data_IF_327113017648
#
_entry.id   IF_327113017648
#
_cell.length_a   1.000
_cell.length_b   1.000
_cell.length_c   1.000
_cell.angle_alpha   90.00
_cell.angle_beta   90.00
_cell.angle_gamma   90.00
#
_symmetry.space_group_name_H-M   'P 1'
#
loop_
_entity.id
_entity.type
_entity.pdbx_description
1 polymer ?
#
# COMPACT_ATOMS: atom_id res chain seq x y z
N UNK A 1 -7.80 5.02 12.95
CA UNK A 1 -8.01 4.31 11.83
C UNK A 1 -8.37 3.10 11.51
N UNK A 2 -9.20 2.24 11.16
CA UNK A 2 -9.65 1.17 11.00
C UNK A 2 -8.43 0.26 10.03
N UNK A 3 -7.68 -0.40 10.08
CA UNK A 3 -6.92 -1.55 8.95
C UNK A 3 -7.45 -1.60 7.97
N UNK A 4 -9.02 -2.35 8.41
CA UNK A 4 -9.59 -2.73 6.90
C UNK A 4 -10.29 -1.60 6.29
N UNK A 5 -10.00 -0.47 6.62
CA UNK A 5 -10.70 0.58 5.70
C UNK A 5 -9.48 0.72 5.59
N UNK A 6 -8.21 0.89 5.80
CA UNK A 6 -6.89 1.62 4.72
C UNK A 6 -6.82 0.34 4.14
N UNK A 7 -7.16 -0.72 3.83
CA UNK A 7 -6.78 -1.90 3.15
C UNK A 7 -7.86 -1.88 1.95
N UNK A 8 -8.79 -1.44 2.12
CA UNK A 8 -9.94 -1.13 1.07
C UNK A 8 -9.61 0.11 0.37
N UNK A 9 -8.96 1.27 1.29
CA UNK A 9 -8.20 2.68 -0.01
C UNK A 9 -7.46 1.68 -0.65
N UNK A 10 -6.38 1.20 -0.09
CA UNK A 10 -5.21 0.62 -1.00
C UNK A 10 -5.46 -0.02 -2.51
N UNK A 11 -6.88 -1.08 -2.22
CA UNK A 11 -7.04 -1.76 -3.18
C UNK A 11 -7.99 -0.86 -4.22
N UNK A 12 -8.82 0.60 -3.85
CA UNK A 12 -9.53 1.30 -4.83
C UNK A 12 -8.60 2.43 -5.61
N UNK A 13 -6.91 2.43 -4.74
CA UNK A 13 -5.91 3.49 -5.83
C UNK A 13 -5.31 2.44 -6.55
N UNK A 14 -5.24 1.33 -6.06
CA UNK A 14 -4.84 0.00 -7.30
C UNK A 14 -5.57 -0.34 -8.63
N UNK A 15 -6.91 -0.17 -8.35
CA UNK A 15 -7.85 -0.14 -9.52
C UNK A 15 -7.61 0.34 -10.38
N UNK A 16 -7.28 1.86 -10.63
CA UNK A 16 -6.70 2.44 -11.73
C UNK A 16 -5.32 1.90 -11.89
N UNK A 17 -4.48 2.28 -11.55
CA UNK A 17 -3.35 2.16 -12.05
C UNK A 17 -3.02 0.19 -11.97
N UNK A 18 -3.55 -1.07 -11.67
CA UNK A 18 -3.00 -2.22 -11.28
C UNK A 18 -1.94 -2.47 -10.74
N UNK A 19 -1.02 -1.30 -9.94
CA UNK A 19 0.52 -1.19 -9.38
C UNK A 19 0.92 0.02 -9.41
N UNK A 20 1.40 0.11 -7.67
CA UNK A 20 1.91 1.56 -7.35
C UNK A 20 2.80 1.20 -6.18
N UNK A 21 3.82 2.01 -5.58
CA UNK A 21 4.63 1.82 -4.70
C UNK A 21 4.06 2.23 -3.57
N UNK A 22 4.55 1.80 -2.52
CA UNK A 22 4.12 2.01 -1.17
C UNK A 22 3.78 2.84 -0.42
N UNK A 23 4.89 4.10 -1.19
CA UNK A 23 5.19 5.00 -0.35
C UNK A 23 3.88 6.18 -1.01
N UNK A 24 3.62 6.04 -1.97
CA UNK A 24 2.56 6.67 -2.76
C UNK A 24 1.17 6.09 -2.55
N UNK A 25 0.84 5.06 -2.14
CA UNK A 25 -0.48 4.46 -1.97
C UNK A 25 -0.61 4.63 -0.36
N UNK A 26 0.60 5.10 0.28
CA UNK A 26 0.28 5.69 1.75
C UNK A 26 -0.02 6.96 1.81
N UNK A 27 0.71 7.69 0.90
CA UNK A 27 -0.04 8.91 1.01
C UNK A 27 -1.52 9.47 -0.01
N UNK A 28 -1.89 8.37 -0.79
CA UNK A 28 -3.49 8.67 -0.85
C UNK A 28 -4.19 8.62 0.00
N UNK A 29 -4.30 6.70 0.67
CA UNK A 29 -4.95 6.10 1.60
C UNK A 29 -4.95 6.43 3.06
N UNK A 30 -3.53 6.43 3.36
CA UNK A 30 -3.04 7.14 5.04
C UNK A 30 -4.03 8.94 5.06
N UNK A 31 -4.30 9.88 6.28
CA UNK A 31 -4.21 10.43 6.69
C UNK A 31 -3.38 11.71 6.94
N UNK A 32 -1.89 11.36 6.62
CA UNK A 32 -0.31 11.55 6.43
C UNK A 32 -0.23 12.57 7.69
N UNK A 33 -0.66 11.73 9.22
CA UNK A 33 -0.25 12.82 10.20
C UNK A 33 0.91 12.71 10.42
N UNK A 34 2.17 11.74 9.88
CA UNK A 34 2.97 11.38 10.46
C UNK A 34 3.33 10.69 11.71
N UNK A 35 2.23 10.18 12.18
CA UNK A 35 2.54 9.03 13.29
C UNK A 35 3.01 8.29 13.04
N UNK A 36 3.36 7.45 14.10
CA UNK A 36 4.07 5.88 14.31
C UNK A 36 2.91 5.07 13.63
N UNK A 37 2.12 5.15 14.66
CA UNK A 37 0.98 4.30 14.18
C UNK A 37 0.34 4.03 12.48
N UNK A 38 0.24 4.75 12.27
CA UNK A 38 -0.05 4.97 10.79
C UNK A 38 0.70 4.04 9.73
N UNK A 39 1.63 3.98 10.25
CA UNK A 39 2.43 2.94 9.26
C UNK A 39 2.79 1.61 10.30
N UNK A 40 1.91 1.34 10.94
CA UNK A 40 1.86 0.01 11.60
C UNK A 40 0.58 -0.38 11.46
N UNK A 41 -0.60 0.24 11.19
CA UNK A 41 -2.22 0.07 10.91
C UNK A 41 -1.83 -0.50 9.55
N UNK A 42 -0.91 0.99 8.49
CA UNK A 42 -0.98 0.41 6.89
C UNK A 42 -0.07 -0.92 6.65
N UNK A 43 0.60 -1.54 7.60
CA UNK A 43 1.78 -2.88 6.74
C UNK A 43 0.60 -3.97 7.37
N UNK A 44 0.15 -3.38 8.78
CA UNK A 44 -1.28 -4.62 9.30
C UNK A 44 -2.37 -4.87 7.51
N UNK A 45 -2.64 -3.76 7.09
CA UNK A 45 -3.92 -4.18 6.08
C UNK A 45 -3.53 -4.40 5.10
N UNK A 46 -1.65 -3.98 4.47
CA UNK A 46 -0.97 -4.64 3.63
C UNK A 46 -0.88 -6.18 3.60
N UNK A 47 -0.46 -6.38 5.07
CA UNK A 47 -0.63 -8.50 5.42
C UNK A 47 -1.50 -9.08 5.06
N UNK A 48 -3.18 -8.15 6.09
CA UNK A 48 -4.39 -8.25 5.30
C UNK A 48 -4.07 -8.80 3.72
N UNK A 49 -4.40 -7.74 2.98
CA UNK A 49 -4.13 -8.18 1.50
C UNK A 49 -3.77 -8.74 0.67
N UNK A 50 -2.04 -9.29 1.26
CA UNK A 50 -1.46 -10.10 1.13
C UNK A 50 -1.96 -11.84 1.16
N UNK A 51 -2.34 -11.45 3.07
CA UNK A 51 -3.04 -12.78 3.13
C UNK A 51 -4.15 -13.93 2.46
N UNK A 52 -5.32 -12.65 2.01
CA UNK A 52 -6.04 -12.97 0.90
C UNK A 52 -6.07 -12.78 -0.66
N UNK A 53 -4.80 -12.95 -0.77
CA UNK A 53 -3.77 -12.92 -2.02
C UNK A 53 -4.67 -11.84 -2.92
N UNK A 54 -5.11 -10.63 -2.91
CA UNK A 54 -5.39 -9.55 -3.54
C UNK A 54 -4.40 -8.76 -3.68
N UNK A 55 -3.23 -8.67 -3.33
CA UNK A 55 -2.04 -8.25 -3.90
C UNK A 55 -0.98 -9.23 -4.08
N UNK A 56 0.00 -8.68 -4.47
CA UNK A 56 1.56 -9.63 -4.82
C UNK A 56 2.48 -8.16 -4.56
N UNK A 57 3.79 -8.65 -3.85
CA UNK A 57 5.16 -7.68 -4.42
C UNK A 57 5.92 -7.81 -5.13
N UNK A 58 6.44 -6.53 -5.63
CA UNK A 58 7.66 -6.72 -6.30
C UNK A 58 8.41 -5.61 -5.84
N UNK A 59 10.26 -5.84 -5.91
CA UNK A 59 10.78 -5.09 -5.46
C UNK A 59 11.60 -4.48 -6.59
N UNK A 60 12.42 -3.52 -5.98
CA UNK A 60 13.54 -2.75 -6.40
C UNK A 60 14.33 -2.31 -5.61
N UNK A 61 16.33 -2.27 -5.33
CA UNK A 61 16.96 -2.27 -4.88
C UNK A 61 17.82 -1.75 -6.11
N UNK A 62 18.71 -0.45 -5.32
CA UNK A 62 19.67 0.58 -6.26
C UNK A 62 20.38 -1.05 -7.39
N UNK A 63 20.68 -2.14 -6.86
CA UNK A 63 21.95 -2.83 -7.78
C UNK A 63 20.85 -3.60 -8.58
N UNK A 64 19.65 -3.14 -8.55
CA UNK A 64 18.64 -4.26 -9.89
C UNK A 64 18.09 -2.59 -10.31
N UNK A 65 18.52 -2.74 -11.55
CA UNK A 65 17.54 -1.00 -12.14
C UNK A 65 15.92 -1.78 -13.06
N UNK A 66 15.64 -3.10 -12.21
CA UNK A 66 14.56 -3.66 -12.96
C UNK A 66 13.52 -4.44 -11.57
N UNK A 67 12.36 -3.97 -11.39
CA UNK A 67 11.53 -4.61 -11.01
C UNK A 67 11.34 -5.89 -10.72
N UNK A 68 11.50 -6.74 -9.49
CA UNK A 68 11.72 -8.62 -9.19
C UNK A 68 10.37 -8.46 -8.60
N UNK A 69 9.74 -9.22 -9.35
CA UNK A 69 7.60 -9.85 -8.40
C UNK A 69 8.78 -11.01 -7.46
N UNK A 70 8.05 -10.60 -6.13
CA UNK A 70 8.67 -11.49 -5.53
C UNK A 70 7.51 -12.96 -5.13
N UNK A 71 7.90 -14.00 -5.07
CA UNK A 71 6.59 -15.23 -5.33
C UNK A 71 5.89 -14.75 -3.91
N UNK A 72 4.62 -15.20 -4.48
CA UNK A 72 3.51 -14.51 -3.13
C UNK A 72 3.86 -15.47 -2.05
N UNK A 73 3.69 -14.45 -1.17
CA UNK A 73 3.50 -14.40 0.39
C UNK A 73 2.39 -13.89 0.85
N UNK A 74 2.02 -14.59 2.51
CA UNK A 74 0.82 -13.69 3.05
C UNK A 74 1.26 -12.55 3.81
N UNK A 75 2.75 -12.74 4.03
CA UNK A 75 3.10 -10.96 4.93
C UNK A 75 4.10 -10.39 4.27
N UNK A 76 4.49 -9.19 4.65
CA UNK A 76 5.78 -8.74 4.40
C UNK A 76 6.73 -9.24 4.90
N UNK A 77 8.05 -9.43 4.09
CA UNK A 77 8.88 -10.35 5.12
C UNK A 77 9.77 -9.44 5.70
N UNK A 78 10.03 -9.80 6.81
CA UNK A 78 10.33 -8.17 7.54
C UNK A 78 11.88 -7.22 7.49
N UNK A 79 12.68 -7.95 6.21
CA UNK A 79 13.42 -7.13 5.66
C UNK A 79 12.89 -6.44 4.75
N UNK A 80 11.38 -5.81 4.99
CA UNK A 80 10.20 -5.10 4.23
C UNK A 80 9.25 -4.99 4.66
N UNK A 81 9.90 -4.46 5.97
CA UNK A 81 8.78 -3.96 6.97
C UNK A 81 8.65 -2.36 6.62
N UNK A 82 7.42 -1.82 5.93
CA UNK A 82 6.75 -0.71 5.99
C UNK A 82 7.27 0.45 6.99
N UNK A 83 7.16 0.12 8.45
CA UNK A 83 7.62 0.93 9.48
C UNK A 83 9.04 1.62 9.42
N UNK A 84 10.02 0.23 8.97
CA UNK A 84 11.61 0.50 8.65
C UNK A 84 11.71 1.24 7.50
N UNK A 85 10.87 1.11 6.30
CA UNK A 85 11.02 1.22 4.90
C UNK A 85 10.33 2.71 4.83
N UNK A 86 9.36 3.41 5.17
CA UNK A 86 9.40 4.60 4.84
C UNK A 86 9.24 5.67 6.61
N UNK A 87 9.60 7.17 5.79
CA UNK A 87 9.47 8.16 6.64
C UNK A 87 8.73 9.11 6.41
N UNK A 88 8.42 9.71 7.17
CA UNK A 88 7.53 11.32 7.22
C UNK A 88 8.81 12.59 6.99
N UNK A 89 8.40 12.91 5.83
CA UNK A 89 8.77 14.08 5.25
C UNK A 89 7.72 15.44 5.70
N UNK A 90 8.09 15.77 7.17
CA UNK A 90 7.40 17.02 7.63
C UNK A 90 7.03 17.95 7.43
N UNK A 91 8.24 18.55 5.66
CA UNK A 91 8.38 19.45 4.86
C UNK A 91 7.26 19.37 3.85
N UNK A 92 7.33 18.44 3.16
CA UNK A 92 6.39 17.90 2.30
C UNK A 92 5.08 17.38 2.79
N UNK A 93 4.72 17.17 3.91
CA UNK A 93 3.52 16.36 5.17
C UNK A 93 3.39 14.97 4.29
N UNK A 94 4.11 14.47 3.72
CA UNK A 94 4.02 13.09 2.91
C UNK A 94 5.16 11.87 3.66
N UNK A 95 4.56 10.98 3.29
CA UNK A 95 5.57 9.62 3.24
C UNK A 95 6.42 9.56 2.13
N UNK A 96 7.67 9.08 2.50
CA UNK A 96 8.56 9.25 1.41
C UNK A 96 9.55 7.66 1.39
N UNK A 97 10.05 7.37 0.52
CA UNK A 97 11.60 6.02 1.20
C UNK A 97 12.44 7.06 2.38
N UNK A 98 12.36 5.76 2.75
CA UNK A 98 14.07 6.17 4.29
C UNK A 98 15.42 4.76 3.67
N UNK A 99 14.73 4.47 2.81
CA UNK A 99 15.61 3.34 2.30
C UNK A 99 15.72 3.57 0.70
N UNK A 100 17.14 2.37 -0.18
CA UNK A 100 17.11 2.64 -1.51
C UNK A 100 15.79 1.34 -1.79
N UNK A 101 15.76 0.88 -0.90
CA UNK A 101 14.79 -0.50 -1.28
C UNK A 101 13.24 0.02 -1.56
N UNK A 102 12.14 -0.30 -2.77
CA UNK A 102 11.46 0.11 -2.82
C UNK A 102 10.35 -0.78 -3.10
N UNK A 103 9.11 -0.94 -2.83
CA UNK A 103 8.36 -2.01 -3.05
C UNK A 103 7.13 -1.30 -3.78
N UNK A 104 6.77 -2.13 -4.55
CA UNK A 104 5.42 -2.07 -5.37
C UNK A 104 4.33 -2.92 -5.01
N UNK A 105 3.32 -2.15 -4.75
CA UNK A 105 2.01 -3.49 -4.63
C UNK A 105 1.16 -3.46 -5.89
N UNK A 106 1.52 -5.05 -6.17
CA UNK A 106 0.67 -5.58 -7.42
C UNK A 106 -0.75 -6.13 -7.73
N UNK A 107 -1.74 -5.73 -8.17
CA UNK A 107 -3.01 -6.29 -7.81
C UNK A 107 -2.83 -7.07 -8.55
N UNK A 108 -3.99 -8.13 -8.09
CA UNK A 108 -4.00 -9.16 -8.65
C UNK A 108 -5.74 -9.90 -9.10
N UNK A 109 -5.45 -10.44 -9.83
CA UNK A 109 -7.07 -10.91 -11.06
C UNK A 109 -8.38 -11.08 -9.64
N UNK A 110 -7.73 -11.82 -8.42
CA UNK A 110 -8.69 -12.01 -7.28
C UNK A 110 -8.80 -9.76 -6.78
N UNK A 111 -7.79 -9.29 -6.62
CA UNK A 111 -8.09 -8.31 -5.75
C UNK A 111 -8.27 -7.52 -6.73
N UNK A 112 -8.66 -7.65 -8.13
CA UNK A 112 -8.84 -6.44 -9.03
C UNK A 112 -11.18 -6.89 -9.10
N UNK A 113 -11.05 -7.65 -8.94
CA UNK A 113 -12.54 -8.08 -8.49
C UNK A 113 -13.13 -7.70 -7.19
N UNK A 114 -12.27 -7.56 -6.70
CA UNK A 114 -12.56 -6.93 -5.02
C UNK A 114 -12.36 -5.64 -4.84
N UNK A 115 -11.73 -5.19 -5.72
CA UNK A 115 -11.91 -3.52 -6.06
C UNK A 115 -12.91 -3.07 -6.94
N UNK A 116 -13.11 -3.93 -7.90
CA UNK A 116 -14.37 -2.98 -8.39
C UNK A 116 -15.43 -3.38 -7.93
N UNK A 117 -15.93 -4.75 -7.01
CA UNK A 117 -16.85 -4.51 -6.14
C UNK A 117 -17.02 -3.36 -5.17
N UNK A 118 -15.87 -3.01 -4.60
CA UNK A 118 -15.56 -1.87 -3.40
C UNK A 118 -15.70 -0.30 -4.20
N UNK A 119 -15.60 -0.69 -5.19
CA UNK A 119 -15.84 0.90 -6.01
C UNK A 119 -17.35 0.92 -6.54
N UNK A 120 -17.30 -0.46 -6.79
CA UNK A 120 -19.37 -0.24 -7.05
C UNK A 120 -20.16 0.01 -6.12
N UNK A 121 -19.71 -0.66 -4.90
CA UNK A 121 -20.31 -0.33 -3.73
C UNK A 121 -20.47 1.15 -2.75
N UNK A 122 -19.10 1.23 -2.88
CA UNK A 122 -18.53 2.83 -2.04
C UNK A 122 -18.36 3.68 -2.91
N UNK A 123 -18.52 3.83 -4.25
CA UNK A 123 -18.06 4.74 -5.24
C UNK A 123 -16.11 5.13 -5.57
N UNK A 124 -15.90 6.03 -6.06
CA UNK A 124 -14.48 6.25 -5.70
C UNK A 124 -13.85 7.52 -5.27
N UNK A 125 -12.88 7.14 -4.09
CA UNK A 125 -11.96 7.67 -3.25
C UNK A 125 -13.27 8.36 -1.86
N UNK A 126 -14.36 7.12 -1.72
CA UNK A 126 -15.29 7.62 -0.97
C UNK A 126 -14.73 8.22 0.43
N UNK A 127 -13.33 8.28 1.10
CA UNK A 127 -12.75 8.61 2.10
C UNK A 127 -12.38 10.19 2.36
N UNK A 128 -12.39 10.72 0.72
CA UNK A 128 -11.85 11.78 0.97
C UNK A 128 -13.29 12.66 0.66
N UNK A 129 -14.66 12.28 0.67
CA UNK A 129 -15.49 12.98 0.48
C UNK A 129 -16.01 13.77 2.22
N UNK A 130 -15.09 13.40 3.36
CA UNK A 130 -15.20 13.73 4.45
C UNK A 130 -14.73 14.96 5.35
N UNK A 131 -13.95 15.61 4.33
CA UNK A 131 -13.30 16.84 4.53
C UNK A 131 -14.15 17.81 4.46
#
# INVERSE_FOLDING_TARGET
MDKHEIAERVLSELDEAGEENAASLANTSLDQTGLADERAIYELAINDLLSAAFIDLATKSKQQNHWTIIPPVKTLPPSLSLTSLLTYDPRRQCWTWATETKILLVLTDTGRRKSEQLLTERGHRWWRKAM
#
